data_IF_461367347296
#
_entry.id   IF_461367347296
#
_cell.length_a   1.000
_cell.length_b   1.000
_cell.length_c   1.000
_cell.angle_alpha   90.00
_cell.angle_beta   90.00
_cell.angle_gamma   90.00
#
_symmetry.space_group_name_H-M   'P 1'
#
loop_
_entity.id
_entity.type
_entity.pdbx_description
1 polymer ?
#
# COMPACT_ATOMS: atom_id res chain seq x y z
N UNK A 1 4.18 20.90 -24.45
CA UNK A 1 4.82 21.23 -23.57
C UNK A 1 5.93 20.52 -23.15
N UNK A 2 7.56 21.78 -23.14
CA UNK A 2 8.35 21.43 -22.71
C UNK A 2 8.79 20.71 -21.34
N UNK A 3 9.22 19.64 -21.48
CA UNK A 3 9.73 19.00 -20.67
C UNK A 3 10.83 19.91 -19.72
N UNK A 4 10.72 19.89 -18.33
CA UNK A 4 10.84 20.38 -17.43
C UNK A 4 12.17 19.35 -16.72
N UNK A 5 11.97 18.37 -16.99
CA UNK A 5 12.98 17.02 -16.76
C UNK A 5 13.86 17.12 -17.73
N UNK A 6 15.41 17.58 -17.61
CA UNK A 6 16.85 17.28 -18.06
C UNK A 6 17.07 15.94 -17.94
N UNK A 7 16.99 15.23 -19.38
CA UNK A 7 17.67 13.81 -19.29
C UNK A 7 19.17 13.58 -19.43
N UNK A 8 19.42 12.78 -18.67
CA UNK A 8 20.89 12.32 -18.87
C UNK A 8 21.30 11.86 -20.15
N UNK A 9 22.35 12.58 -20.81
CA UNK A 9 22.99 12.71 -22.09
C UNK A 9 23.95 11.68 -22.17
N UNK A 10 23.49 10.97 -22.58
CA UNK A 10 24.60 9.19 -22.49
C UNK A 10 25.75 9.30 -23.83
N UNK A 11 25.67 10.43 -24.30
CA UNK A 11 26.67 10.51 -25.02
C UNK A 11 27.98 10.91 -24.80
N UNK A 12 27.92 11.85 -23.37
CA UNK A 12 29.06 12.25 -22.62
C UNK A 12 29.54 11.00 -22.20
N UNK A 13 31.25 11.19 -22.47
CA UNK A 13 31.99 9.92 -21.61
C UNK A 13 32.00 9.71 -20.17
N UNK A 14 32.14 11.08 -19.70
CA UNK A 14 32.36 11.12 -18.50
C UNK A 14 31.72 10.88 -17.08
N UNK A 15 30.05 11.43 -17.97
CA UNK A 15 28.70 11.14 -17.30
C UNK A 15 28.68 9.41 -17.58
N UNK A 16 29.10 8.98 -18.25
CA UNK A 16 28.71 7.28 -18.75
C UNK A 16 29.89 6.61 -17.48
N UNK A 17 30.86 7.12 -17.41
CA UNK A 17 31.84 6.67 -16.66
C UNK A 17 31.44 7.07 -15.03
N UNK A 18 30.75 7.83 -14.55
CA UNK A 18 30.62 8.61 -12.87
C UNK A 18 29.23 7.49 -13.23
N UNK A 19 28.17 7.75 -13.91
CA UNK A 19 26.91 6.77 -14.18
C UNK A 19 27.09 4.91 -13.43
N UNK A 20 28.77 4.71 -14.15
CA UNK A 20 28.89 3.18 -13.88
C UNK A 20 29.15 2.88 -12.58
N UNK A 21 29.64 4.05 -12.02
CA UNK A 21 30.45 4.17 -10.72
C UNK A 21 28.89 4.38 -9.62
N UNK A 22 27.70 4.38 -10.45
CA UNK A 22 26.70 4.48 -9.06
C UNK A 22 26.70 6.25 -8.63
N UNK A 23 27.61 7.21 -9.59
CA UNK A 23 27.44 8.65 -9.21
C UNK A 23 27.14 9.48 -10.33
N UNK A 24 27.14 10.87 -10.58
CA UNK A 24 26.46 11.44 -11.66
C UNK A 24 24.79 11.91 -11.75
N UNK A 25 24.50 11.52 -10.88
CA UNK A 25 22.61 11.52 -10.69
C UNK A 25 22.17 13.34 -10.33
N UNK A 26 23.45 13.74 -10.00
CA UNK A 26 23.14 15.89 -10.16
C UNK A 26 23.25 16.25 -11.21
N UNK A 27 23.49 15.88 -12.68
CA UNK A 27 23.98 15.78 -13.78
C UNK A 27 21.91 15.65 -14.74
N UNK A 28 21.24 15.63 -13.86
CA UNK A 28 20.38 15.36 -14.65
C UNK A 28 19.04 15.49 -13.81
N UNK A 29 17.70 15.29 -14.31
CA UNK A 29 16.73 15.49 -13.24
C UNK A 29 15.92 17.20 -13.47
N UNK A 30 15.24 17.49 -12.80
CA UNK A 30 14.85 18.52 -12.02
C UNK A 30 15.72 19.23 -10.78
N UNK A 31 15.46 20.41 -10.68
CA UNK A 31 16.44 21.03 -9.58
C UNK A 31 15.43 20.97 -8.40
N UNK A 32 16.66 20.76 -7.81
CA UNK A 32 16.06 20.45 -6.22
C UNK A 32 15.44 21.83 -5.20
N UNK A 33 16.04 23.02 -5.77
CA UNK A 33 15.44 24.09 -5.22
C UNK A 33 15.23 25.12 -6.65
N UNK A 34 13.64 25.56 -6.63
CA UNK A 34 12.42 25.45 -5.42
C UNK A 34 12.02 23.94 -5.79
N UNK A 35 11.84 23.69 -6.68
CA UNK A 35 10.81 22.57 -6.98
C UNK A 35 10.60 21.38 -6.14
N UNK A 36 11.34 20.84 -5.27
CA UNK A 36 11.66 19.56 -4.63
C UNK A 36 11.05 20.26 -2.81
N UNK A 37 12.48 21.77 -2.44
CA UNK A 37 12.14 21.94 -1.25
C UNK A 37 11.47 23.13 -0.81
N UNK A 38 10.82 23.72 -1.57
CA UNK A 38 10.23 24.81 -1.28
C UNK A 38 8.77 24.51 -1.78
N UNK A 39 8.51 23.75 -2.89
CA UNK A 39 7.01 23.30 -3.43
C UNK A 39 6.36 21.94 -2.99
N UNK A 40 7.51 20.94 -2.61
CA UNK A 40 7.10 19.33 -2.66
C UNK A 40 7.48 19.11 -1.24
N UNK A 41 8.40 19.49 -0.18
CA UNK A 41 8.23 19.05 0.81
C UNK A 41 7.55 19.89 1.46
N UNK A 42 7.37 21.08 1.53
CA UNK A 42 5.70 21.74 2.20
C UNK A 42 4.89 21.04 2.48
N UNK A 43 4.26 20.36 1.09
CA UNK A 43 2.56 19.74 0.74
C UNK A 43 3.25 18.16 1.74
N UNK A 44 4.21 17.28 1.31
CA UNK A 44 5.07 16.02 1.64
C UNK A 44 4.19 16.31 3.84
N UNK A 45 5.24 17.86 4.17
CA UNK A 45 4.74 17.80 5.78
C UNK A 45 3.22 18.09 5.92
N UNK A 46 2.72 18.87 5.55
CA UNK A 46 1.53 19.09 5.47
C UNK A 46 0.38 18.05 5.39
N UNK A 47 0.25 17.31 4.64
CA UNK A 47 0.13 16.13 4.15
C UNK A 47 -0.53 15.50 5.36
N UNK A 48 1.62 14.93 5.67
CA UNK A 48 1.33 13.96 6.54
C UNK A 48 0.46 14.47 8.24
N UNK A 49 0.79 16.05 8.48
CA UNK A 49 0.40 16.69 9.78
C UNK A 49 -1.20 16.32 9.86
N UNK A 50 -1.60 16.96 8.37
CA UNK A 50 -3.34 16.90 8.56
C UNK A 50 -3.95 15.14 8.17
N UNK A 51 -2.89 14.10 7.99
CA UNK A 51 -3.18 12.61 7.90
C UNK A 51 -3.49 12.33 9.62
N UNK A 52 -1.99 12.41 10.36
CA UNK A 52 -2.02 12.11 11.42
C UNK A 52 -2.83 12.45 12.68
N UNK A 53 -3.32 14.11 12.51
CA UNK A 53 -4.62 15.21 13.18
C UNK A 53 -5.82 14.56 12.64
N UNK A 54 -6.05 13.84 11.38
CA UNK A 54 -7.39 13.79 11.19
C UNK A 54 -7.73 12.44 11.91
N UNK A 55 -6.79 11.51 11.57
CA UNK A 55 -7.22 9.67 12.34
C UNK A 55 -7.10 10.38 14.00
N UNK A 56 -6.36 10.55 14.64
CA UNK A 56 -6.18 10.87 15.66
C UNK A 56 -7.44 11.36 16.92
N UNK A 57 -8.30 12.46 15.49
CA UNK A 57 -9.38 12.93 16.00
C UNK A 57 -10.71 12.28 15.87
N UNK A 58 -10.77 11.74 14.21
CA UNK A 58 -11.92 10.63 13.93
C UNK A 58 -11.84 8.97 14.89
N UNK A 59 -11.00 8.78 14.64
CA UNK A 59 -10.25 7.85 15.77
C UNK A 59 -9.43 7.49 16.72
N UNK A 60 -9.41 8.38 18.44
CA UNK A 60 -8.74 8.04 19.10
C UNK A 60 -8.42 6.49 19.46
N UNK A 61 -7.37 6.47 19.75
CA UNK A 61 -6.22 5.32 20.77
C UNK A 61 -7.34 5.24 21.88
N UNK A 62 -8.28 4.11 22.25
CA UNK A 62 -8.82 3.87 23.40
C UNK A 62 -7.97 3.00 24.38
N UNK A 63 -8.33 2.86 25.62
CA UNK A 63 -7.61 1.83 26.52
C UNK A 63 -9.26 1.24 26.47
N UNK A 64 -8.82 -0.26 26.47
CA UNK A 64 -10.12 -0.72 26.97
C UNK A 64 -10.33 -1.36 28.59
N UNK A 65 -11.16 -1.85 28.77
CA UNK A 65 -11.20 -2.19 30.08
C UNK A 65 -9.97 -2.95 31.04
N UNK A 66 -10.09 -3.21 31.73
CA UNK A 66 -8.99 -3.98 32.85
C UNK A 66 -8.71 -5.67 32.32
N UNK A 67 -7.69 -6.19 31.95
CA UNK A 67 -7.76 -7.59 31.31
C UNK A 67 -8.46 -8.28 32.39
N UNK A 68 -9.05 -9.25 32.29
CA UNK A 68 -9.60 -10.34 33.03
C UNK A 68 -9.05 -11.79 32.70
N UNK A 69 -8.09 -12.80 33.15
CA UNK A 69 -7.69 -13.63 33.07
C UNK A 69 -8.73 -15.16 32.97
N UNK A 70 -9.79 -14.58 33.58
CA UNK A 70 -11.10 -15.82 33.41
C UNK A 70 -12.20 -15.61 32.12
N UNK A 71 -12.20 -13.93 31.67
CA UNK A 71 -13.08 -13.80 30.02
C UNK A 71 -12.22 -13.40 29.29
N UNK A 72 -12.61 -13.83 27.76
CA UNK A 72 -12.25 -12.97 26.89
C UNK A 72 -13.57 -12.07 26.39
N UNK A 73 -13.37 -10.96 25.90
CA UNK A 73 -14.42 -10.30 25.17
C UNK A 73 -15.11 -10.86 24.15
N UNK A 74 -16.34 -10.89 23.93
CA UNK A 74 -17.54 -11.79 22.50
C UNK A 74 -16.99 -10.75 21.34
N UNK A 75 -16.39 -9.87 21.12
CA UNK A 75 -16.18 -9.12 19.72
C UNK A 75 -14.48 -8.69 20.18
N UNK A 76 -13.61 -9.31 19.64
CA UNK A 76 -12.01 -8.89 19.15
C UNK A 76 -11.64 -8.64 17.83
N UNK A 77 -11.74 -7.71 17.60
CA UNK A 77 -11.64 -6.79 16.19
C UNK A 77 -10.41 -5.89 16.25
N UNK A 78 -9.39 -5.86 15.18
CA UNK A 78 -8.02 -5.34 15.31
C UNK A 78 -8.46 -3.93 14.84
N UNK A 79 -7.60 -3.41 14.29
CA UNK A 79 -7.61 -2.05 13.84
C UNK A 79 -7.94 -1.97 12.22
N UNK A 80 -8.72 -0.79 11.83
CA UNK A 80 -9.54 -0.90 10.30
C UNK A 80 -8.96 -1.47 9.40
N UNK A 81 -7.68 -0.87 9.46
CA UNK A 81 -6.36 -1.20 8.38
C UNK A 81 -5.65 -3.16 7.91
N UNK A 82 -5.94 -3.37 9.38
CA UNK A 82 -5.95 -5.13 9.51
C UNK A 82 -6.71 -5.98 9.14
N UNK A 83 -8.41 -5.48 8.96
CA UNK A 83 -9.56 -6.07 8.69
C UNK A 83 -9.52 -6.92 7.63
N UNK A 84 -8.55 -6.71 6.47
CA UNK A 84 -8.74 -7.88 5.23
C UNK A 84 -8.30 -9.10 5.96
N UNK A 85 -7.07 -8.84 6.53
CA UNK A 85 -6.49 -10.13 7.06
C UNK A 85 -6.60 -10.76 7.84
N UNK A 86 -7.63 -10.05 8.99
CA UNK A 86 -8.49 -10.84 10.10
C UNK A 86 -9.76 -11.61 9.56
N UNK A 87 -10.30 -10.74 8.47
CA UNK A 87 -11.33 -11.79 7.68
C UNK A 87 -10.63 -12.97 6.79
N UNK A 88 -9.37 -12.94 6.22
CA UNK A 88 -8.75 -14.44 5.68
C UNK A 88 -8.99 -15.16 7.08
N UNK A 89 -7.94 -14.93 8.14
CA UNK A 89 -7.73 -15.93 9.32
C UNK A 89 -9.09 -16.15 9.41
N UNK A 90 -10.42 -15.67 9.83
CA UNK A 90 -11.63 -16.11 10.21
C UNK A 90 -11.88 -17.21 9.27
N UNK A 91 -12.42 -16.79 8.33
CA UNK A 91 -12.83 -17.64 7.09
C UNK A 91 -12.23 -19.00 6.62
N UNK A 92 -10.98 -19.07 6.81
CA UNK A 92 -10.13 -20.03 6.12
C UNK A 92 -10.07 -21.28 7.45
N UNK A 93 -10.95 -22.45 7.31
CA UNK A 93 -10.92 -23.64 8.75
C UNK A 93 -9.77 -23.71 8.95
N UNK A 94 -8.77 -24.05 7.98
CA UNK A 94 -7.07 -24.38 8.22
C UNK A 94 -6.36 -23.37 8.33
N UNK A 95 -6.07 -23.27 9.84
CA UNK A 95 -5.06 -22.44 10.54
C UNK A 95 -3.98 -21.92 9.65
N UNK A 96 -3.27 -23.20 9.34
CA UNK A 96 -2.14 -23.17 8.59
C UNK A 96 -2.16 -22.48 7.47
N UNK A 97 -3.13 -22.78 6.75
CA UNK A 97 -3.47 -22.02 5.39
C UNK A 97 -3.91 -20.56 5.63
N UNK A 98 -4.86 -20.50 6.49
CA UNK A 98 -4.94 -18.64 6.49
C UNK A 98 -3.91 -17.79 7.03
N UNK A 99 -3.13 -18.30 7.70
CA UNK A 99 -1.34 -17.78 8.24
C UNK A 99 -0.87 -17.58 6.98
N UNK A 100 -0.18 -18.76 5.93
CA UNK A 100 -0.39 -19.19 4.58
C UNK A 100 -1.07 -17.55 3.68
N UNK A 101 -1.66 -17.75 3.60
CA UNK A 101 -2.95 -16.49 3.00
C UNK A 101 -2.69 -15.54 3.39
N UNK A 102 -2.63 -14.80 4.49
CA UNK A 102 -2.22 -13.60 4.95
C UNK A 102 -1.03 -13.07 4.90
N UNK A 103 0.43 -14.35 5.07
CA UNK A 103 1.57 -14.09 4.48
C UNK A 103 1.96 -13.85 3.06
N UNK A 104 1.28 -14.49 2.18
CA UNK A 104 0.84 -14.37 0.48
C UNK A 104 0.99 -12.75 0.21
N UNK A 105 0.57 -11.98 1.15
CA UNK A 105 -0.07 -10.68 0.27
C UNK A 105 1.10 -9.81 0.30
N UNK A 106 1.85 -9.47 1.18
CA UNK A 106 2.94 -9.51 1.25
C UNK A 106 4.14 -9.74 0.49
N UNK A 107 4.58 -10.74 0.47
CA UNK A 107 5.04 -11.79 -0.52
C UNK A 107 4.51 -11.98 -1.87
N UNK A 108 3.54 -11.47 -1.87
CA UNK A 108 3.14 -11.49 -3.61
C UNK A 108 3.25 -9.91 -3.96
N UNK A 109 3.16 -8.84 -3.04
CA UNK A 109 3.58 -7.49 -3.33
C UNK A 109 5.42 -7.24 -3.43
N UNK A 110 5.85 -8.00 -2.75
CA UNK A 110 7.54 -8.21 -2.69
C UNK A 110 8.06 -8.21 -4.36
N UNK A 111 7.22 -9.41 -5.21
CA UNK A 111 7.53 -10.08 -6.11
C UNK A 111 6.79 -9.30 -7.42
N UNK A 112 5.97 -8.33 -7.11
CA UNK A 112 5.42 -7.80 -8.36
C UNK A 112 6.67 -7.17 -9.06
N UNK A 113 7.62 -6.57 -8.50
CA UNK A 113 8.68 -5.82 -9.62
C UNK A 113 9.88 -7.15 -10.30
N UNK A 114 9.79 -8.46 -9.97
CA UNK A 114 9.87 -9.31 -10.40
C UNK A 114 8.89 -10.27 -11.56
N UNK A 115 7.69 -10.17 -11.59
CA UNK A 115 6.93 -10.64 -12.15
C UNK A 115 6.59 -9.63 -13.44
N UNK A 116 6.07 -8.43 -13.26
CA UNK A 116 5.41 -7.33 -14.41
C UNK A 116 6.97 -6.94 -14.93
N UNK A 117 7.72 -7.37 -15.17
CA UNK A 117 8.81 -7.51 -15.83
C UNK A 117 8.45 -7.03 -17.41
N UNK A 118 7.54 -7.46 -17.70
CA UNK A 118 7.23 -7.64 -19.16
C UNK A 118 7.30 -7.37 -20.35
N UNK A 119 7.20 -5.78 -19.80
CA UNK A 119 7.00 -4.54 -20.96
C UNK A 119 7.46 -3.14 -20.36
N UNK A 120 7.84 -2.54 -21.24
CA UNK A 120 8.37 -0.75 -21.09
C UNK A 120 7.69 0.36 -20.38
N UNK A 121 6.26 -0.41 -20.57
CA UNK A 121 5.03 0.08 -20.36
C UNK A 121 4.97 0.99 -18.84
N UNK A 122 4.74 2.18 -18.74
CA UNK A 122 4.22 2.45 -17.17
C UNK A 122 2.89 2.73 -16.92
N UNK A 123 2.49 2.98 -17.69
CA UNK A 123 1.23 3.60 -18.31
C UNK A 123 -0.29 2.31 -18.03
N UNK A 124 -0.88 2.48 -16.99
CA UNK A 124 -1.80 1.53 -16.34
C UNK A 124 -2.86 1.30 -17.44
N UNK A 125 -3.71 2.16 -18.51
CA UNK A 125 -4.06 1.83 -19.22
C UNK A 125 -3.31 0.92 -20.80
N UNK A 126 -2.01 0.92 -20.72
CA UNK A 126 -1.20 0.23 -21.90
C UNK A 126 -0.88 -1.06 -20.86
N UNK A 127 -1.45 -1.11 -19.57
CA UNK A 127 -1.33 -2.43 -19.35
C UNK A 127 -2.49 -3.16 -18.64
N UNK A 128 -3.26 -3.93 -19.24
CA UNK A 128 -4.64 -3.95 -18.77
C UNK A 128 -4.98 -5.14 -17.94
N UNK A 129 -3.73 -6.02 -18.45
CA UNK A 129 -4.00 -7.30 -17.22
C UNK A 129 -3.87 -7.11 -15.74
N UNK A 130 -2.37 -6.29 -15.46
CA UNK A 130 -1.89 -5.50 -14.51
C UNK A 130 -3.08 -4.59 -13.59
N UNK A 131 -3.45 -3.90 -14.61
CA UNK A 131 -4.64 -3.05 -13.97
C UNK A 131 -6.04 -3.54 -14.20
N UNK A 132 -6.68 -4.65 -14.75
CA UNK A 132 -7.40 -5.60 -14.01
C UNK A 132 -7.31 -6.33 -12.95
N UNK A 133 -6.16 -6.76 -12.80
CA UNK A 133 -5.78 -7.65 -11.30
C UNK A 133 -5.36 -6.63 -10.04
N UNK A 134 -5.41 -5.73 -10.32
CA UNK A 134 -5.23 -4.21 -9.40
C UNK A 134 -6.53 -4.29 -9.31
N UNK A 135 -7.68 -3.57 -9.88
CA UNK A 135 -8.82 -3.96 -9.95
C UNK A 135 -9.65 -4.79 -8.68
N UNK A 136 -9.49 -5.70 -9.28
CA UNK A 136 -10.13 -7.23 -8.48
C UNK A 136 -9.59 -6.97 -7.47
N UNK A 137 -8.40 -7.20 -7.14
CA UNK A 137 -7.75 -6.89 -5.73
C UNK A 137 -8.16 -6.18 -4.98
N UNK A 138 -8.07 -4.56 -5.35
CA UNK A 138 -8.95 -3.51 -4.30
C UNK A 138 -10.15 -3.95 -4.08
N UNK A 139 -11.12 -4.59 -4.93
CA UNK A 139 -12.46 -4.36 -4.62
C UNK A 139 -12.57 -5.94 -3.46
N UNK A 140 -12.31 -6.69 -3.81
CA UNK A 140 -11.57 -8.42 -2.84
C UNK A 140 -11.40 -7.48 -1.47
N UNK A 141 -10.32 -6.93 -1.69
CA UNK A 141 -10.01 -5.90 -0.22
C UNK A 141 -10.95 -5.72 0.34
N UNK A 142 -11.60 -4.74 -0.27
CA UNK A 142 -13.08 -3.42 0.15
C UNK A 142 -14.21 -4.87 0.69
N UNK A 143 -14.24 -5.48 0.09
CA UNK A 143 -15.10 -6.59 0.43
C UNK A 143 -14.74 -6.88 1.90
N UNK A 144 -13.50 -8.08 1.85
CA UNK A 144 -13.45 -8.52 2.80
C UNK A 144 -13.06 -7.50 4.16
N UNK A 145 -12.45 -6.49 3.96
CA UNK A 145 -12.63 -5.21 5.09
C UNK A 145 -13.95 -5.18 5.46
N UNK A 146 -15.45 -4.83 4.61
CA UNK A 146 -16.41 -4.52 5.17
C UNK A 146 -17.02 -5.74 6.02
N UNK A 147 -16.57 -7.32 5.25
CA UNK A 147 -17.24 -8.57 5.64
C UNK A 147 -16.16 -8.67 7.30
N UNK A 148 -15.23 -8.33 7.40
CA UNK A 148 -14.84 -8.29 9.11
C UNK A 148 -15.66 -8.02 10.16
N UNK A 149 -16.52 -6.85 9.76
CA UNK A 149 -17.08 -6.04 10.73
C UNK A 149 -18.83 -7.57 11.09
N UNK A 150 -18.79 -8.30 10.18
CA UNK A 150 -20.28 -8.90 10.27
C UNK A 150 -19.75 -10.33 10.68
N UNK A 151 -20.53 -10.47 12.10
CA UNK A 151 -20.44 -12.75 12.40
C UNK A 151 -19.84 -13.25 10.97
N UNK A 152 -19.57 -13.97 11.43
CA UNK A 152 -19.11 -15.33 10.80
C UNK A 152 -19.61 -15.78 9.32
N UNK A 153 -21.18 -15.84 9.56
CA UNK A 153 -22.40 -16.29 9.14
C UNK A 153 -22.77 -15.51 8.34
N UNK A 154 -22.48 -14.31 8.31
CA UNK A 154 -22.70 -13.04 7.15
C UNK A 154 -21.77 -12.57 6.46
N UNK A 155 -20.73 -12.70 6.86
CA UNK A 155 -19.63 -12.02 6.42
C UNK A 155 -19.06 -11.84 5.28
N UNK A 156 -19.70 -13.14 3.74
CA UNK A 156 -19.69 -12.89 2.40
C UNK A 156 -20.68 -12.44 1.87
N UNK A 157 -22.05 -12.42 2.85
CA UNK A 157 -22.78 -11.70 2.02
C UNK A 157 -23.32 -10.09 2.34
N UNK A 158 -22.32 -9.88 3.49
CA UNK A 158 -22.40 -8.39 4.25
C UNK A 158 -24.04 -8.23 4.92
N UNK A 159 -24.56 -8.73 5.34
CA UNK A 159 -26.16 -9.54 5.74
C UNK A 159 -26.97 -8.91 4.35
N UNK A 160 -27.11 -8.83 3.33
CA UNK A 160 -27.77 -8.78 2.10
C UNK A 160 -28.80 -9.85 1.92
N UNK A 161 -28.53 -11.33 2.41
CA UNK A 161 -29.19 -12.16 2.06
C UNK A 161 -29.56 -12.96 3.69
#
# INVERSE_FOLDING_TARGET
MMSILKKPDLSDPKLREKLAQGMGHNYYGEPAWPNDLLYTFPIVIMGTIALCVALAVLDPAMIGEPSDPFATPLEILPEWYLYPSFQILRVVPNKLLGIALTGAIPLGLILVPFIENVNKFQNPFRRPVATTVFMIGTLVTLWMGIGATFPIDKSFTLGLF
#
